data_IF_537769091944
#
_entry.id   IF_537769091944
#
_cell.length_a   1.000
_cell.length_b   1.000
_cell.length_c   1.000
_cell.angle_alpha   90.00
_cell.angle_beta   90.00
_cell.angle_gamma   90.00
#
_symmetry.space_group_name_H-M   'P 1'
#
loop_
_entity.id
_entity.type
_entity.pdbx_description
1 polymer ?
#
# COMPACT_ATOMS: atom_id res chain seq x y z
N UNK A 1 -3.58 5.50 18.53
CA UNK A 1 -2.40 5.73 17.70
C UNK A 1 -1.23 6.40 18.95
N UNK A 2 -0.40 5.27 19.30
CA UNK A 2 0.78 5.59 20.25
C UNK A 2 2.12 5.43 19.79
N UNK A 3 3.08 6.66 20.23
CA UNK A 3 4.33 6.60 19.96
C UNK A 3 5.33 5.51 20.78
N UNK A 4 6.46 5.28 20.25
CA UNK A 4 7.59 4.09 20.47
C UNK A 4 7.61 4.67 22.25
N UNK A 5 7.74 5.95 22.39
CA UNK A 5 8.05 6.53 23.54
C UNK A 5 7.22 6.92 24.25
N UNK A 6 5.62 7.15 24.37
CA UNK A 6 5.20 6.93 24.96
C UNK A 6 4.69 5.38 25.70
N UNK A 7 4.76 4.31 24.64
CA UNK A 7 4.82 3.08 25.00
C UNK A 7 5.63 2.56 26.25
N UNK A 8 6.98 2.95 25.69
CA UNK A 8 8.00 3.16 26.38
C UNK A 8 8.29 2.95 28.19
N UNK A 9 7.91 4.29 28.15
CA UNK A 9 7.43 5.20 29.53
C UNK A 9 6.33 3.87 30.23
N UNK A 10 5.06 3.94 29.30
CA UNK A 10 4.03 2.96 30.18
C UNK A 10 4.19 1.25 30.74
N UNK A 11 5.73 1.11 29.32
CA UNK A 11 6.30 -0.58 29.62
C UNK A 11 7.57 -0.59 29.86
N UNK A 12 7.95 -0.05 31.12
CA UNK A 12 9.94 0.10 30.65
C UNK A 12 10.41 -1.39 30.83
N UNK A 13 9.62 -2.32 31.45
CA UNK A 13 9.89 -3.69 31.33
C UNK A 13 10.21 -4.27 29.88
N UNK A 14 10.04 -3.95 29.05
CA UNK A 14 9.56 -4.17 27.22
C UNK A 14 10.94 -4.63 27.62
N UNK A 15 11.82 -5.60 26.26
CA UNK A 15 12.78 -6.42 25.79
C UNK A 15 12.75 -5.79 24.70
N UNK A 16 13.55 -5.30 23.93
CA UNK A 16 13.32 -5.28 22.67
C UNK A 16 14.75 -6.52 22.13
N UNK A 17 14.73 -7.56 21.14
CA UNK A 17 15.62 -8.31 20.75
C UNK A 17 16.62 -6.96 19.69
N UNK A 18 18.40 -7.22 20.57
CA UNK A 18 19.19 -6.24 19.74
C UNK A 18 19.57 -6.78 17.91
N UNK A 19 19.47 -6.36 17.38
CA UNK A 19 20.13 -6.45 15.73
C UNK A 19 21.25 -7.63 15.95
N UNK A 20 22.30 -7.02 17.02
CA UNK A 20 23.43 -8.11 16.55
C UNK A 20 23.32 -9.05 18.12
N UNK A 21 22.91 -10.01 17.74
CA UNK A 21 22.18 -11.52 18.49
C UNK A 21 23.41 -12.12 18.37
N UNK A 22 24.47 -12.80 17.63
CA UNK A 22 25.55 -13.21 17.69
C UNK A 22 25.12 -14.55 16.36
N UNK A 23 23.77 -14.98 16.24
CA UNK A 23 23.07 -15.45 15.24
C UNK A 23 23.37 -15.64 13.95
N UNK A 24 22.49 -13.99 13.67
CA UNK A 24 22.65 -13.11 11.95
C UNK A 24 23.18 -12.69 12.27
N UNK A 25 23.71 -12.37 11.13
CA UNK A 25 24.23 -10.56 10.72
C UNK A 25 23.01 -9.33 11.24
N UNK A 26 23.74 -8.34 11.43
CA UNK A 26 23.23 -7.32 11.42
C UNK A 26 22.47 -6.97 10.21
N UNK A 27 23.10 -7.24 9.20
CA UNK A 27 22.29 -6.66 7.77
C UNK A 27 21.49 -7.29 7.29
N UNK A 28 21.26 -8.61 8.02
CA UNK A 28 19.68 -9.16 7.57
C UNK A 28 18.19 -9.10 8.14
N UNK A 29 18.71 -7.86 9.02
CA UNK A 29 17.80 -6.87 9.22
C UNK A 29 17.66 -5.51 8.79
N UNK A 30 18.75 -5.35 7.60
CA UNK A 30 18.22 -4.18 6.90
C UNK A 30 16.63 -4.60 6.17
N UNK A 31 16.02 -3.55 6.16
CA UNK A 31 15.02 -3.17 5.31
C UNK A 31 14.64 -4.18 4.21
N UNK A 32 13.06 -4.58 3.33
CA UNK A 32 12.83 -6.20 2.78
C UNK A 32 13.73 -5.40 1.52
N UNK A 33 13.60 -3.93 1.46
CA UNK A 33 13.53 -3.75 -0.35
C UNK A 33 15.52 -3.70 -0.33
N UNK A 34 16.13 -3.72 0.68
CA UNK A 34 17.46 -3.19 0.57
C UNK A 34 18.03 -5.33 0.29
N UNK A 35 18.91 -4.93 -0.73
CA UNK A 35 19.41 -6.32 -1.15
C UNK A 35 20.04 -7.22 -0.06
N UNK A 36 21.04 -6.60 0.83
CA UNK A 36 20.96 -7.37 2.01
C UNK A 36 20.40 -7.90 3.21
N UNK A 37 18.87 -7.76 2.59
CA UNK A 37 17.92 -8.36 3.47
C UNK A 37 17.72 -9.76 3.20
N UNK A 38 17.39 -10.40 4.17
CA UNK A 38 17.61 -11.86 4.17
C UNK A 38 16.19 -12.18 3.26
N UNK A 39 15.28 -11.05 3.24
CA UNK A 39 13.73 -10.93 2.25
C UNK A 39 13.74 -10.75 1.21
N UNK A 40 15.24 -10.15 0.38
CA UNK A 40 14.97 -9.39 -0.18
C UNK A 40 14.82 -9.84 -1.80
N UNK A 41 15.27 -11.27 -2.04
CA UNK A 41 15.35 -11.72 -3.17
C UNK A 41 13.73 -12.68 -3.16
N UNK A 42 13.52 -12.90 -1.65
CA UNK A 42 11.74 -13.30 -1.94
C UNK A 42 10.79 -12.13 -2.32
N UNK A 43 11.05 -10.83 -2.10
CA UNK A 43 10.44 -9.72 -1.91
C UNK A 43 10.27 -9.70 -3.80
N UNK A 44 11.72 -9.64 -4.33
CA UNK A 44 11.80 -9.12 -6.01
C UNK A 44 11.22 -10.04 -6.83
N UNK A 45 11.25 -11.79 -6.17
CA UNK A 45 10.25 -12.78 -7.14
C UNK A 45 9.27 -12.78 -7.19
N UNK A 46 8.20 -13.36 -8.03
CA UNK A 46 6.40 -13.17 -8.24
C UNK A 46 6.52 -14.64 -7.68
N UNK A 47 6.99 -15.64 -7.07
CA UNK A 47 7.12 -17.09 -6.60
C UNK A 47 6.20 -16.89 -5.50
N UNK A 48 5.50 -17.69 -5.19
CA UNK A 48 4.87 -17.60 -3.93
C UNK A 48 5.52 -17.99 -3.01
N UNK A 49 5.79 -17.82 -1.54
CA UNK A 49 6.83 -18.55 -0.64
C UNK A 49 6.59 -20.42 -0.67
N UNK A 50 4.92 -20.05 -0.50
CA UNK A 50 3.78 -21.52 -0.57
C UNK A 50 3.55 -21.78 -1.68
N UNK A 51 3.23 -22.77 -1.83
CA UNK A 51 2.21 -23.18 -2.95
C UNK A 51 0.90 -23.35 -2.59
N UNK A 52 -0.05 -22.18 -3.65
CA UNK A 52 -1.42 -22.13 -3.54
C UNK A 52 -2.28 -22.84 -4.68
N UNK A 53 -3.22 -23.45 -4.17
CA UNK A 53 -4.15 -24.42 -4.72
C UNK A 53 -5.56 -23.80 -5.59
N UNK A 54 -5.48 -22.66 -5.23
CA UNK A 54 -7.07 -22.24 -5.65
C UNK A 54 -6.19 -20.40 -6.00
N UNK A 55 -5.97 -20.28 -7.52
CA UNK A 55 -5.48 -19.40 -8.41
C UNK A 55 -5.99 -18.80 -9.17
N UNK A 56 -6.27 -17.52 -9.14
CA UNK A 56 -7.24 -16.48 -9.82
C UNK A 56 -5.97 -15.59 -10.97
N UNK A 57 -6.30 -15.80 -12.18
CA UNK A 57 -5.23 -15.42 -13.61
C UNK A 57 -5.36 -13.73 -13.53
N UNK A 58 -6.28 -13.19 -12.87
CA UNK A 58 -6.77 -11.83 -13.80
C UNK A 58 -5.29 -11.24 -12.99
N UNK A 59 -4.28 -11.52 -12.28
CA UNK A 59 -3.54 -10.27 -11.65
C UNK A 59 -2.12 -11.38 -11.57
N UNK A 60 -1.21 -10.87 -11.32
CA UNK A 60 0.29 -11.41 -11.36
C UNK A 60 0.46 -12.08 -9.47
N UNK A 61 1.45 -12.68 -9.16
CA UNK A 61 0.57 -13.40 -7.79
C UNK A 61 0.99 -12.50 -6.60
N UNK A 62 2.07 -11.65 -6.89
CA UNK A 62 2.65 -10.28 -6.15
C UNK A 62 2.21 -8.94 -6.80
N UNK A 63 1.24 -8.90 -7.52
CA UNK A 63 0.16 -7.42 -7.57
C UNK A 63 -0.24 -6.86 -6.19
N UNK A 64 -0.17 -5.25 -6.08
CA UNK A 64 -0.14 -4.90 -5.15
C UNK A 64 -1.64 -4.08 -5.76
N UNK A 65 -2.73 -4.69 -4.39
CA UNK A 65 -3.98 -3.94 -5.09
C UNK A 65 -4.50 -2.98 -4.23
N UNK A 66 -5.26 -2.31 -3.74
CA UNK A 66 -6.22 -1.78 -3.09
C UNK A 66 -7.65 -2.06 -2.84
N UNK A 67 -7.98 -2.98 -1.37
CA UNK A 67 -8.81 -3.46 -0.80
C UNK A 67 -9.92 -2.12 -0.45
N UNK A 68 -11.09 -2.08 -1.22
CA UNK A 68 -12.24 -1.25 -0.15
C UNK A 68 -13.38 -2.28 -0.16
N UNK A 69 -13.66 -2.17 0.56
CA UNK A 69 -14.76 -2.60 1.52
C UNK A 69 -16.06 -1.44 2.24
N UNK A 70 -17.15 -1.84 1.52
CA UNK A 70 -18.97 -1.27 1.81
C UNK A 70 -19.62 -2.28 2.22
N UNK A 71 -20.03 -2.06 3.90
CA UNK A 71 -20.87 -3.47 3.37
C UNK A 71 -20.29 -5.12 3.58
N UNK A 72 -20.97 -5.45 2.71
CA UNK A 72 -21.12 -6.96 2.08
C UNK A 72 -20.05 -6.34 0.74
N UNK A 73 -20.16 -5.60 0.12
CA UNK A 73 -18.72 -5.33 -1.39
C UNK A 73 -17.99 -5.08 -1.00
N UNK A 74 -17.37 -5.77 -1.54
CA UNK A 74 -15.61 -5.94 -1.69
C UNK A 74 -15.34 -5.97 -3.10
N UNK A 75 -14.42 -4.78 -3.21
CA UNK A 75 -13.65 -4.71 -4.56
C UNK A 75 -11.94 -4.83 -4.30
N UNK A 76 -11.64 -5.13 -5.40
CA UNK A 76 -10.04 -4.60 -5.27
C UNK A 76 -10.05 -3.90 -6.06
N UNK A 77 -8.46 -3.22 -6.86
CA UNK A 77 -8.42 -2.48 -7.71
C UNK A 77 -6.27 -2.67 -7.39
N UNK A 78 -6.48 -2.97 -8.91
CA UNK A 78 -4.70 -3.06 -9.14
C UNK A 78 -4.07 -1.82 -9.46
N UNK A 79 -3.20 -1.41 -8.53
CA UNK A 79 -2.46 -0.20 -7.78
C UNK A 79 -1.54 0.20 -9.34
N UNK A 80 -1.33 -1.04 -10.00
CA UNK A 80 -0.88 -0.56 -11.62
C UNK A 80 -1.74 0.28 -12.33
N UNK A 81 -2.83 0.25 -12.51
CA UNK A 81 -4.31 0.48 -13.17
C UNK A 81 -4.49 1.70 -12.43
N UNK A 82 -4.64 1.97 -11.61
CA UNK A 82 -4.55 3.28 -10.55
C UNK A 82 -3.51 3.78 -10.70
N UNK A 83 -2.26 3.82 -11.12
CA UNK A 83 -1.57 4.78 -10.94
C UNK A 83 -1.33 5.58 -12.65
N UNK A 84 -2.20 4.53 -13.43
CA UNK A 84 -2.11 4.87 -15.09
C UNK A 84 -3.39 5.83 -15.03
N UNK A 85 -4.68 5.80 -14.36
CA UNK A 85 -5.64 6.28 -14.00
C UNK A 85 -5.64 7.57 -13.21
N UNK A 86 -5.10 7.51 -12.11
CA UNK A 86 -4.38 8.47 -11.11
C UNK A 86 -5.40 9.24 -10.46
N UNK A 87 -6.80 9.14 -10.87
CA UNK A 87 -8.38 9.26 -10.40
C UNK A 87 -9.18 8.45 -10.69
N UNK A 88 -9.78 7.87 -10.16
CA UNK A 88 -11.05 6.84 -10.49
C UNK A 88 -12.04 7.43 -9.24
N UNK A 89 -13.16 7.73 -10.08
CA UNK A 89 -14.74 7.75 -9.51
C UNK A 89 -15.30 6.06 -9.71
N UNK A 90 -15.80 6.28 -8.40
CA UNK A 90 -16.22 4.71 -8.75
C UNK A 90 -17.97 4.37 -7.52
N UNK A 91 -18.46 3.68 -7.61
CA UNK A 91 -19.49 2.77 -6.69
C UNK A 91 -19.48 1.87 -6.01
N UNK A 92 -19.34 1.72 -4.94
CA UNK A 92 -18.73 0.54 -4.35
C UNK A 92 -20.32 0.34 -2.92
N UNK A 93 -21.25 -0.86 -3.30
CA UNK A 93 -22.93 -0.80 -2.36
C UNK A 93 -23.36 0.10 -3.30
N UNK A 94 -23.66 1.50 -1.81
CA UNK A 94 -24.04 2.84 -2.24
C UNK A 94 -23.32 3.81 -1.51
N UNK A 95 -22.01 3.74 -1.44
CA UNK A 95 -20.87 4.61 -1.82
C UNK A 95 -20.47 5.10 -2.91
N UNK A 96 -20.61 6.16 -2.99
CA UNK A 96 -19.77 7.21 -3.77
C UNK A 96 -18.65 7.39 -3.18
N UNK A 97 -16.97 6.55 -3.92
CA UNK A 97 -15.78 6.63 -4.16
C UNK A 97 -14.89 7.74 -4.57
N UNK A 98 -14.31 8.52 -4.58
CA UNK A 98 -12.90 9.01 -5.30
C UNK A 98 -11.79 8.55 -4.68
N UNK A 99 -11.17 7.62 -5.82
CA UNK A 99 -9.90 7.16 -5.65
C UNK A 99 -8.62 8.13 -5.84
N UNK A 100 -7.66 8.80 -5.39
CA UNK A 100 -6.62 9.64 -5.98
C UNK A 100 -5.73 8.59 -5.54
N UNK A 101 -4.55 8.31 -6.80
CA UNK A 101 -3.27 7.75 -6.61
C UNK A 101 -2.39 8.75 -6.88
N UNK A 102 -0.99 8.17 -6.74
CA UNK A 102 0.34 8.56 -6.93
C UNK A 102 0.44 7.69 -8.34
N UNK A 103 1.65 8.76 -9.23
CA UNK A 103 1.74 8.36 -10.85
C UNK A 103 3.26 7.92 -10.66
N UNK A 104 3.84 7.86 -9.93
CA UNK A 104 5.66 7.28 -9.31
C UNK A 104 5.27 6.28 -8.32
N UNK A 105 4.48 6.59 -7.68
CA UNK A 105 4.56 5.27 -6.00
C UNK A 105 3.10 4.63 -6.17
N UNK A 106 3.28 3.23 -4.77
CA UNK A 106 1.86 2.34 -5.09
C UNK A 106 1.18 3.13 -3.69
N UNK A 107 1.61 4.80 -3.90
CA UNK A 107 0.50 5.39 -2.58
C UNK A 107 -1.01 5.87 -3.15
N UNK A 108 -1.79 5.67 -2.57
CA UNK A 108 -3.20 5.61 -2.84
C UNK A 108 -3.98 6.20 -1.63
N UNK A 109 -4.93 7.43 -2.19
CA UNK A 109 -6.08 8.00 -1.02
C UNK A 109 -7.40 7.14 -1.84
N UNK A 110 -7.98 6.93 -0.79
CA UNK A 110 -9.86 6.89 -1.13
C UNK A 110 -10.51 7.85 -0.05
N UNK A 111 -11.64 8.72 -0.83
CA UNK A 111 -12.45 9.45 -0.28
C UNK A 111 -14.11 9.33 -0.50
N UNK A 112 -14.98 9.83 0.00
CA UNK A 112 -16.20 9.89 0.16
C UNK A 112 -16.38 11.28 -0.96
N UNK A 113 -16.86 10.59 -1.96
CA UNK A 113 -17.11 11.67 -3.32
C UNK A 113 -17.90 12.54 -3.25
N UNK A 114 -19.06 12.23 -1.82
CA UNK A 114 -20.32 13.04 -1.51
C UNK A 114 -21.26 13.01 -2.88
N UNK A 115 -21.28 12.25 -3.93
CA UNK A 115 -21.71 12.19 -5.39
C UNK A 115 -21.39 12.71 -6.61
N UNK A 116 -20.21 13.57 -5.95
CA UNK A 116 -19.15 14.50 -7.02
C UNK A 116 -18.31 13.47 -7.97
N UNK A 117 -18.41 14.09 -8.86
CA UNK A 117 -17.22 13.38 -10.13
C UNK A 117 -15.54 14.32 -10.42
N UNK A 118 -15.04 13.58 -9.90
CA UNK A 118 -13.41 14.50 -9.82
C UNK A 118 -12.90 13.90 -11.15
N UNK A 119 -11.90 14.92 -11.41
CA UNK A 119 -10.90 14.67 -12.69
C UNK A 119 -9.93 15.40 -12.90
N UNK A 120 -8.72 14.97 -13.46
CA UNK A 120 -7.40 16.09 -12.89
C UNK A 120 -7.65 16.83 -14.57
N UNK A 121 -6.82 18.42 -14.05
CA UNK A 121 -6.56 19.05 -15.08
C UNK A 121 -5.21 19.07 -15.58
N UNK A 122 -4.96 19.80 -16.27
CA UNK A 122 -4.05 20.03 -16.42
C UNK A 122 -2.46 20.35 -16.02
N UNK A 123 -1.19 19.29 -16.01
CA UNK A 123 -0.49 18.98 -14.77
C UNK A 123 -0.15 19.51 -13.94
N UNK A 124 -0.45 19.73 -12.59
CA UNK A 124 0.31 20.07 -11.50
C UNK A 124 0.42 18.73 -9.56
N UNK A 125 1.61 18.56 -9.98
CA UNK A 125 1.48 17.33 -9.06
C UNK A 125 2.37 17.84 -8.03
N UNK A 126 2.28 16.96 -6.51
CA UNK A 126 2.93 17.09 -5.42
C UNK A 126 4.65 16.24 -5.52
N UNK A 127 5.12 16.52 -4.62
CA UNK A 127 6.89 15.68 -4.67
C UNK A 127 6.18 14.28 -4.67
N UNK A 128 5.33 13.85 -3.85
CA UNK A 128 4.75 12.22 -3.74
C UNK A 128 4.33 11.57 -4.82
N UNK A 129 4.08 12.47 -6.14
CA UNK A 129 3.21 12.38 -7.35
C UNK A 129 1.72 12.14 -7.28
N UNK A 130 1.07 12.99 -6.52
CA UNK A 130 -0.22 12.75 -6.25
C UNK A 130 -0.69 13.89 -7.30
N UNK A 131 -1.74 13.99 -7.62
CA UNK A 131 -2.62 15.79 -8.28
C UNK A 131 -2.68 16.16 -7.01
N UNK A 132 -2.38 17.56 -7.06
CA UNK A 132 -2.76 18.54 -6.27
C UNK A 132 -4.04 19.71 -6.47
N UNK A 133 -4.48 19.49 -8.27
CA UNK A 133 -5.77 20.05 -8.00
C UNK A 133 -7.08 18.79 -8.70
N UNK A 134 -7.96 18.96 -8.27
CA UNK A 134 -8.98 18.54 -8.75
C UNK A 134 -10.53 18.92 -9.34
N UNK A 135 -10.65 18.91 -10.67
CA UNK A 135 -12.55 19.49 -11.15
C UNK A 135 -13.46 18.94 -10.37
N UNK A 136 -14.27 19.27 -9.78
CA UNK A 136 -15.64 18.18 -9.47
C UNK A 136 -16.25 19.32 -9.87
#
# INVERSE_FOLDING_TARGET
MTTWVKWLNEHPDTKVLPRKTGYYSERFYEPETDSDSICYNYRVSMESMFPGWDRDDRLDTKDEVLGFSADDSHKAYPVATLRELRVLNDTVSDRNIVIISSGSSSKVRVYDSGGNEFSLPPEIVDDDGFPMVLLG
#
